data_IF_463731820792
#
_entry.id   IF_463731820792
#
_cell.length_a   1.000
_cell.length_b   1.000
_cell.length_c   1.000
_cell.angle_alpha   90.00
_cell.angle_beta   90.00
_cell.angle_gamma   90.00
#
_symmetry.space_group_name_H-M   'P 1'
#
loop_
_entity.id
_entity.type
_entity.pdbx_description
1 polymer ?
#
# COMPACT_ATOMS: atom_id res chain seq x y z
N UNK A 1 20.27 42.12 29.63
CA UNK A 1 20.44 41.68 28.16
C UNK A 1 21.61 40.34 28.19
N UNK A 2 20.90 39.22 27.98
CA UNK A 2 21.39 38.01 27.95
C UNK A 2 22.42 37.63 26.97
N UNK A 3 23.41 37.32 27.11
CA UNK A 3 24.39 37.38 26.05
C UNK A 3 24.27 36.13 25.12
N UNK A 4 23.55 36.09 24.30
CA UNK A 4 23.49 35.34 22.90
C UNK A 4 24.64 34.32 22.85
N UNK A 5 25.09 33.33 23.42
CA UNK A 5 25.89 32.11 23.11
C UNK A 5 26.18 31.85 21.30
N UNK A 6 27.19 33.25 21.12
CA UNK A 6 27.48 32.64 19.76
C UNK A 6 28.57 31.60 19.48
N UNK A 7 28.03 29.91 19.54
CA UNK A 7 28.59 29.39 19.23
C UNK A 7 28.93 29.09 17.73
N UNK A 8 29.94 29.63 17.52
CA UNK A 8 30.37 29.75 16.02
C UNK A 8 30.79 28.13 15.57
N UNK A 9 30.01 27.42 14.66
CA UNK A 9 30.19 26.14 14.37
C UNK A 9 32.06 26.01 13.25
N UNK A 10 32.27 25.29 13.87
CA UNK A 10 34.03 25.21 12.67
C UNK A 10 33.50 24.99 11.69
N UNK A 11 34.44 25.52 10.64
CA UNK A 11 34.30 25.18 9.26
C UNK A 11 33.88 23.95 8.86
N UNK A 12 34.70 23.24 9.60
CA UNK A 12 34.86 21.94 9.23
C UNK A 12 33.21 21.23 9.31
N UNK A 13 32.51 21.42 10.26
CA UNK A 13 31.48 21.33 10.60
C UNK A 13 30.33 21.68 9.38
N UNK A 14 30.72 22.61 9.25
CA UNK A 14 29.48 23.11 8.18
C UNK A 14 29.87 22.37 6.44
N UNK A 15 31.21 22.77 6.04
CA UNK A 15 31.36 21.44 5.29
C UNK A 15 31.06 20.34 4.96
N UNK A 16 30.84 19.45 5.97
CA UNK A 16 30.15 18.00 6.26
C UNK A 16 28.75 18.25 6.19
N UNK A 17 28.33 19.34 6.92
CA UNK A 17 26.52 19.23 6.50
C UNK A 17 26.61 19.86 5.17
N UNK A 18 26.69 20.81 4.81
CA UNK A 18 26.93 21.25 3.03
C UNK A 18 27.26 20.13 2.12
N UNK A 19 28.22 19.44 2.43
CA UNK A 19 28.74 18.33 1.25
C UNK A 19 27.75 16.73 1.44
N UNK A 20 27.18 16.34 2.89
CA UNK A 20 25.72 15.97 2.86
C UNK A 20 24.77 16.18 1.92
N UNK A 21 24.45 16.88 1.56
CA UNK A 21 23.42 17.71 0.85
C UNK A 21 23.91 17.40 -0.75
N UNK A 22 24.93 16.76 -0.86
CA UNK A 22 25.51 17.36 -2.32
C UNK A 22 25.64 15.90 -2.39
N UNK A 23 25.35 14.59 -1.44
CA UNK A 23 25.54 13.31 -1.55
C UNK A 23 24.20 12.74 -3.00
N UNK A 24 24.95 12.55 -4.08
CA UNK A 24 23.69 11.40 -4.58
C UNK A 24 23.04 10.62 -4.05
N UNK A 25 21.62 10.31 -4.23
CA UNK A 25 20.70 9.87 -3.68
C UNK A 25 20.90 8.17 -4.08
N UNK A 26 21.05 7.51 -3.01
CA UNK A 26 21.37 6.11 -2.68
C UNK A 26 20.31 5.33 -3.49
N UNK A 27 20.86 4.51 -4.10
CA UNK A 27 20.01 3.84 -5.17
C UNK A 27 19.76 2.18 -4.38
N UNK A 28 19.39 2.64 -3.12
CA UNK A 28 18.73 1.29 -2.27
C UNK A 28 17.43 1.47 -2.86
N UNK A 29 16.62 -0.39 -3.54
CA UNK A 29 15.14 -0.52 -3.07
C UNK A 29 14.40 -0.37 -2.04
N UNK A 30 12.99 0.46 -2.54
CA UNK A 30 12.83 1.18 -1.45
C UNK A 30 12.23 0.42 -0.26
N UNK A 31 11.80 -0.76 -0.27
CA UNK A 31 11.75 -1.82 0.95
C UNK A 31 13.25 -2.11 1.84
N UNK A 32 14.26 -2.04 1.02
CA UNK A 32 15.30 -2.11 1.79
C UNK A 32 15.81 -0.79 2.46
N UNK A 33 15.10 0.32 2.10
CA UNK A 33 15.66 1.58 2.97
C UNK A 33 14.05 1.36 3.94
N UNK A 34 13.70 1.28 3.80
CA UNK A 34 12.52 1.15 4.78
C UNK A 34 12.91 0.64 6.09
N UNK A 35 13.04 -0.91 5.66
CA UNK A 35 13.68 -2.15 6.57
C UNK A 35 15.03 -1.31 7.54
N UNK A 36 15.67 -0.54 6.88
CA UNK A 36 17.35 0.20 7.02
C UNK A 36 17.01 0.95 7.90
N UNK A 37 16.09 2.33 7.95
CA UNK A 37 15.58 3.47 8.41
C UNK A 37 14.58 3.81 8.99
N UNK A 38 13.05 2.75 8.90
CA UNK A 38 11.88 2.77 9.43
C UNK A 38 11.88 2.19 10.99
N UNK A 39 11.55 2.78 11.72
CA UNK A 39 11.05 1.79 12.49
C UNK A 39 9.48 2.19 12.66
N UNK A 40 8.40 0.73 12.94
CA UNK A 40 7.28 1.01 13.70
C UNK A 40 7.02 0.57 15.04
N UNK A 41 6.35 1.73 15.05
CA UNK A 41 6.20 1.90 16.91
C UNK A 41 5.05 -0.09 16.60
N UNK A 42 5.14 -0.40 17.84
CA UNK A 42 4.64 -1.09 18.91
C UNK A 42 4.27 -0.91 19.76
N UNK A 43 3.77 -0.26 20.13
CA UNK A 43 3.29 0.19 21.44
C UNK A 43 3.59 1.62 21.79
N UNK A 44 3.05 2.27 23.38
CA UNK A 44 3.61 3.89 23.08
C UNK A 44 5.00 4.11 23.32
N UNK A 45 6.08 3.02 23.39
CA UNK A 45 7.22 3.19 23.65
C UNK A 45 8.15 2.51 23.04
N UNK A 46 7.15 0.96 22.74
CA UNK A 46 7.99 -0.02 21.99
C UNK A 46 8.45 0.36 20.52
N UNK A 47 9.16 0.11 19.68
CA UNK A 47 9.41 0.38 18.23
C UNK A 47 10.42 -0.79 17.29
N UNK A 48 9.89 -1.11 16.50
CA UNK A 48 10.80 -2.41 15.87
C UNK A 48 11.21 -2.28 14.70
N UNK A 49 12.34 -2.35 13.62
CA UNK A 49 12.32 -2.26 12.48
C UNK A 49 11.30 -2.96 11.26
N UNK A 50 10.72 -2.59 10.46
CA UNK A 50 9.77 -2.91 9.62
C UNK A 50 10.23 -4.42 9.03
N UNK A 51 9.63 -4.78 8.82
CA UNK A 51 9.87 -6.75 8.93
C UNK A 51 9.47 -6.64 7.35
N UNK A 52 9.73 -7.11 6.23
CA UNK A 52 9.59 -7.38 5.05
C UNK A 52 8.84 -8.82 5.03
N UNK A 53 9.63 -10.07 5.93
CA UNK A 53 9.09 -11.26 6.00
C UNK A 53 7.39 -11.27 6.38
N UNK A 54 6.86 -10.34 6.88
CA UNK A 54 5.61 -10.10 7.65
C UNK A 54 4.55 -10.26 6.37
N UNK A 55 5.38 -9.37 5.20
CA UNK A 55 4.16 -8.83 4.36
C UNK A 55 5.13 -8.76 2.96
N UNK A 56 5.31 -9.95 2.68
CA UNK A 56 6.29 -10.08 1.44
C UNK A 56 5.70 -9.55 0.12
N UNK A 57 4.56 -9.60 0.11
CA UNK A 57 3.54 -9.50 -1.34
C UNK A 57 3.83 -7.71 -1.30
N UNK A 58 4.24 -7.03 -0.25
CA UNK A 58 4.32 -5.70 -0.23
C UNK A 58 5.68 -5.12 -0.49
N UNK A 59 6.73 -6.20 -0.78
CA UNK A 59 8.12 -5.98 -1.38
C UNK A 59 7.88 -5.39 -2.80
N UNK A 60 7.46 -6.02 -3.87
CA UNK A 60 7.72 -5.59 -5.31
C UNK A 60 6.48 -4.20 -5.49
N UNK A 61 5.67 -4.04 -5.23
CA UNK A 61 4.93 -2.45 -5.06
C UNK A 61 5.74 -1.69 -4.45
N UNK A 62 6.18 -1.75 -3.14
CA UNK A 62 6.71 -0.57 -2.75
C UNK A 62 8.09 -0.25 -3.36
N UNK A 63 8.91 -1.29 -4.21
CA UNK A 63 9.77 -0.68 -5.30
C UNK A 63 9.75 -0.24 -6.16
N UNK A 64 8.63 -0.92 -6.53
CA UNK A 64 7.75 -0.14 -7.97
C UNK A 64 7.50 1.72 -7.89
N UNK A 65 7.76 2.02 -6.91
CA UNK A 65 7.50 3.31 -6.54
C UNK A 65 8.71 4.15 -6.74
N UNK A 66 9.83 3.73 -7.22
CA UNK A 66 11.30 4.02 -7.60
C UNK A 66 11.26 4.07 -8.83
N UNK A 67 10.49 3.16 -9.45
CA UNK A 67 10.69 2.69 -10.85
C UNK A 67 10.08 3.71 -11.97
N UNK A 68 11.06 3.89 -13.08
CA UNK A 68 11.03 4.98 -13.80
C UNK A 68 9.86 4.98 -15.18
N UNK A 69 9.95 3.75 -15.24
CA UNK A 69 9.41 2.96 -16.81
C UNK A 69 7.37 3.70 -16.08
N UNK A 70 7.19 3.47 -14.99
CA UNK A 70 5.66 3.35 -14.39
C UNK A 70 5.69 5.21 -13.98
N UNK A 71 4.42 5.83 -14.42
CA UNK A 71 3.84 7.49 -13.38
C UNK A 71 3.28 6.58 -12.33
N UNK A 72 2.51 5.84 -12.01
CA UNK A 72 1.77 5.19 -10.63
C UNK A 72 1.61 3.69 -10.57
N UNK A 73 1.74 3.56 -9.29
CA UNK A 73 1.53 2.41 -8.28
C UNK A 73 -0.11 2.51 -8.05
N UNK A 74 -0.90 1.16 -8.10
CA UNK A 74 -1.89 1.20 -7.53
C UNK A 74 -1.94 -0.35 -6.74
N UNK A 75 -2.51 -0.12 -5.64
CA UNK A 75 -2.61 -1.25 -5.03
C UNK A 75 -4.00 -1.62 -4.49
N UNK A 76 -4.73 -2.59 -4.59
CA UNK A 76 -5.51 -3.45 -4.37
C UNK A 76 -5.22 -4.11 -3.24
N UNK A 77 -6.14 -4.40 -2.22
CA UNK A 77 -6.45 -5.96 -1.38
C UNK A 77 -7.25 -5.32 -0.01
N UNK A 78 -7.24 -6.08 0.68
CA UNK A 78 -7.93 -6.26 1.95
C UNK A 78 -7.59 -5.55 2.71
N UNK A 79 -8.43 -5.01 3.86
CA UNK A 79 -7.38 -3.77 5.27
C UNK A 79 -6.40 -4.99 5.84
N UNK A 80 -5.49 -5.07 6.62
CA UNK A 80 -4.49 -5.33 7.15
C UNK A 80 -3.58 -5.62 6.58
N UNK A 81 -3.12 -5.40 5.26
CA UNK A 81 -2.04 -6.46 4.21
C UNK A 81 -0.80 -5.14 4.69
N UNK A 82 -1.19 -4.65 5.53
CA UNK A 82 0.39 -3.58 5.57
C UNK A 82 0.45 -2.38 4.63
N UNK A 83 -0.34 -1.87 3.79
CA UNK A 83 -0.37 -0.90 2.76
C UNK A 83 -0.25 0.31 2.94
N UNK A 84 -0.86 1.38 4.19
CA UNK A 84 -0.23 2.20 4.79
C UNK A 84 0.63 2.15 5.36
N UNK A 85 1.52 1.42 5.69
CA UNK A 85 2.48 1.04 6.93
C UNK A 85 4.25 1.07 5.41
N UNK A 86 3.51 0.53 4.39
CA UNK A 86 4.71 -0.11 3.74
C UNK A 86 4.85 1.08 2.61
N UNK A 87 3.50 1.07 1.89
CA UNK A 87 3.44 2.19 0.63
C UNK A 87 3.44 3.89 0.68
N UNK A 88 3.14 4.37 2.01
CA UNK A 88 2.35 4.81 2.50
C UNK A 88 3.51 5.76 3.23
N UNK A 89 3.69 5.02 4.70
CA UNK A 89 4.43 5.56 5.78
C UNK A 89 6.25 5.12 5.11
N UNK A 90 6.62 4.16 4.58
CA UNK A 90 7.41 3.52 4.37
C UNK A 90 8.01 4.44 3.14
N UNK A 91 7.50 4.83 2.08
CA UNK A 91 7.62 5.27 1.14
C UNK A 91 8.03 6.90 1.88
N UNK A 92 7.48 8.15 2.24
CA UNK A 92 7.98 9.01 3.12
C UNK A 92 9.20 8.77 3.74
N UNK A 93 9.63 7.74 4.19
CA UNK A 93 11.10 7.61 4.99
C UNK A 93 11.81 7.67 3.82
N UNK A 94 11.87 6.52 2.76
CA UNK A 94 12.64 6.74 1.41
C UNK A 94 12.61 7.87 1.13
N UNK A 95 11.22 9.15 0.70
CA UNK A 95 11.36 10.47 0.12
C UNK A 95 12.28 11.16 0.84
N UNK A 96 12.55 10.90 2.08
CA UNK A 96 13.33 11.92 3.22
C UNK A 96 15.00 11.49 3.49
N UNK A 97 15.09 10.46 3.37
CA UNK A 97 16.68 9.82 3.77
C UNK A 97 17.26 9.78 2.12
N UNK A 98 16.71 9.00 1.10
CA UNK A 98 17.52 8.76 -0.11
C UNK A 98 16.52 9.18 -1.00
N UNK A 99 15.62 9.83 -1.26
CA UNK A 99 15.69 10.45 -2.42
C UNK A 99 14.96 11.98 -2.31
N UNK A 100 15.56 13.23 -1.82
CA UNK A 100 14.80 14.13 -0.64
C UNK A 100 13.83 14.88 -2.21
N UNK A 101 12.60 15.03 -1.94
CA UNK A 101 11.61 15.43 -2.81
C UNK A 101 10.29 15.98 -2.33
N UNK A 102 9.74 16.75 -2.75
CA UNK A 102 8.32 16.96 -2.38
C UNK A 102 7.04 15.80 -2.51
N UNK A 103 6.31 15.95 -1.79
CA UNK A 103 5.38 14.51 -1.54
C UNK A 103 4.12 15.07 -0.60
N UNK A 104 2.94 14.61 -1.08
CA UNK A 104 1.33 14.66 -0.90
C UNK A 104 1.00 13.40 -0.66
N UNK A 105 0.27 13.15 0.39
CA UNK A 105 -0.54 12.73 1.70
C UNK A 105 -1.91 12.83 1.79
N UNK A 106 -2.51 12.19 0.51
CA UNK A 106 -4.42 12.57 0.75
C UNK A 106 -4.66 11.04 1.61
N UNK A 107 -5.73 12.01 2.74
CA UNK A 107 -6.27 10.79 3.62
C UNK A 107 -7.66 11.33 3.04
N UNK A 108 -8.51 10.04 3.60
CA UNK A 108 -10.15 10.21 3.22
C UNK A 108 -10.78 11.82 3.66
N UNK A 109 -10.26 12.00 4.96
CA UNK A 109 -10.87 13.66 5.65
C UNK A 109 -10.05 14.00 6.38
N UNK A 110 -10.13 14.88 6.79
CA UNK A 110 -9.05 16.31 6.75
C UNK A 110 -8.75 15.76 8.32
N UNK A 111 -9.81 15.00 9.14
CA UNK A 111 -9.69 14.59 10.69
C UNK A 111 -9.01 13.34 10.68
N UNK A 112 -8.69 12.52 9.49
CA UNK A 112 -7.76 11.46 9.38
C UNK A 112 -6.52 12.05 8.94
N UNK A 113 -6.82 12.92 8.00
CA UNK A 113 -5.16 13.48 7.93
C UNK A 113 -4.29 13.96 9.19
N UNK A 114 -5.21 14.21 9.75
CA UNK A 114 -4.87 14.93 11.43
C UNK A 114 -4.62 13.99 12.10
N UNK A 115 -5.32 12.57 12.44
CA UNK A 115 -5.09 12.08 13.12
C UNK A 115 -3.40 11.02 12.17
N UNK A 116 -3.14 10.62 11.06
CA UNK A 116 -2.67 9.83 10.46
C UNK A 116 -0.81 10.54 10.87
N UNK A 117 -1.20 11.98 10.91
CA UNK A 117 0.00 12.72 11.27
C UNK A 117 0.48 12.78 12.23
N UNK A 118 -0.40 13.19 13.48
CA UNK A 118 -0.15 13.44 14.98
C UNK A 118 0.24 11.57 15.97
N UNK A 119 -0.29 10.89 15.08
CA UNK A 119 -0.03 9.80 15.99
C UNK A 119 0.88 9.15 15.22
N UNK A 120 0.49 8.41 13.95
CA UNK A 120 1.35 7.60 13.40
C UNK A 120 2.93 7.88 12.96
N UNK A 121 2.86 9.20 11.88
CA UNK A 121 3.48 9.71 11.22
C UNK A 121 5.15 10.32 12.18
N UNK A 122 4.26 10.82 13.51
CA UNK A 122 4.97 12.09 14.21
C UNK A 122 5.57 10.58 15.31
N UNK A 123 5.14 9.69 15.53
CA UNK A 123 5.73 8.50 16.12
C UNK A 123 6.82 8.07 15.34
N UNK A 124 6.82 7.63 14.24
CA UNK A 124 7.50 6.88 13.08
C UNK A 124 8.90 7.89 12.92
N UNK A 125 8.61 9.08 13.19
CA UNK A 125 9.70 9.93 13.11
C UNK A 125 10.56 10.31 13.86
N UNK A 126 10.00 10.27 15.28
CA UNK A 126 10.60 9.81 16.51
C UNK A 126 11.34 8.80 17.08
N UNK A 127 10.69 7.42 16.35
CA UNK A 127 11.14 6.54 16.49
C UNK A 127 12.70 6.20 15.89
N UNK A 128 12.94 6.69 14.59
CA UNK A 128 13.61 6.43 13.54
C UNK A 128 14.56 7.84 13.63
N UNK A 129 15.63 7.38 14.35
CA UNK A 129 17.00 8.24 14.47
C UNK A 129 17.90 9.19 12.99
N UNK A 130 17.51 8.37 11.69
CA UNK A 130 17.41 8.84 10.67
C UNK A 130 16.40 10.20 10.30
N UNK A 131 15.36 9.84 9.85
CA UNK A 131 14.83 10.80 9.97
C UNK A 131 14.44 11.73 10.92
N UNK A 132 14.62 11.90 12.13
CA UNK A 132 14.18 12.77 13.13
C UNK A 132 15.37 13.67 12.80
N UNK A 133 16.72 13.17 12.89
CA UNK A 133 17.90 14.02 12.14
C UNK A 133 17.31 15.17 10.83
N UNK A 134 16.85 14.85 10.14
CA UNK A 134 16.50 15.38 8.98
C UNK A 134 15.25 16.43 9.07
N UNK A 135 14.46 16.70 9.76
CA UNK A 135 13.38 17.38 10.48
C UNK A 135 13.79 18.94 10.53
N UNK A 136 13.34 19.97 10.04
CA UNK A 136 13.36 21.01 10.79
C UNK A 136 13.69 21.27 11.93
N UNK A 137 14.71 22.20 12.61
CA UNK A 137 14.52 21.98 13.99
C UNK A 137 13.31 23.78 14.17
N UNK A 138 12.89 24.37 13.41
CA UNK A 138 12.41 25.33 13.58
C UNK A 138 10.49 24.45 14.01
N UNK A 139 10.07 25.28 15.01
CA UNK A 139 8.42 25.32 15.48
C UNK A 139 7.47 25.44 14.51
N UNK A 140 7.74 26.71 13.69
CA UNK A 140 6.85 27.04 12.46
C UNK A 140 6.30 25.60 11.06
N UNK A 141 8.08 25.36 10.95
CA UNK A 141 7.95 24.77 9.80
C UNK A 141 7.34 22.89 10.08
N UNK A 142 7.02 22.42 11.18
CA UNK A 142 6.69 21.33 11.54
C UNK A 142 5.08 21.20 12.46
N UNK A 143 3.73 21.95 11.27
CA UNK A 143 2.43 21.87 11.60
C UNK A 143 2.17 20.69 11.63
N UNK A 144 0.46 20.24 11.66
CA UNK A 144 -0.14 19.06 11.72
C UNK A 144 -0.27 18.64 10.56
N UNK A 145 -0.46 19.45 8.98
CA UNK A 145 -0.66 18.84 7.74
C UNK A 145 0.97 19.47 7.13
N UNK A 146 1.47 19.77 7.25
CA UNK A 146 2.72 20.41 6.68
C UNK A 146 4.38 20.00 7.71
N UNK A 147 5.29 19.14 6.86
CA UNK A 147 6.34 19.26 7.85
C UNK A 147 7.50 19.56 6.68
N UNK A 148 8.44 20.13 7.12
CA UNK A 148 9.76 20.34 5.83
C UNK A 148 11.01 19.45 7.04
N UNK A 149 11.52 19.84 5.81
CA UNK A 149 12.95 18.89 6.14
C UNK A 149 14.31 19.81 5.67
N UNK A 150 15.26 20.03 6.43
CA UNK A 150 16.37 20.22 6.13
C UNK A 150 17.17 20.60 4.89
N UNK A 151 16.61 19.63 3.99
CA UNK A 151 17.27 19.99 2.61
C UNK A 151 16.32 20.89 2.11
N UNK A 152 15.30 20.99 2.35
CA UNK A 152 13.91 21.97 2.00
C UNK A 152 12.78 21.43 1.56
N UNK A 153 12.70 19.84 1.05
CA UNK A 153 11.89 19.10 0.81
C UNK A 153 10.41 19.22 1.86
N UNK A 154 9.51 19.54 1.20
CA UNK A 154 8.05 19.85 2.22
C UNK A 154 7.35 18.49 2.19
N UNK A 155 6.56 17.92 3.14
CA UNK A 155 5.55 17.03 2.89
C UNK A 155 4.05 17.73 3.50
N UNK A 156 3.47 17.39 2.07
CA UNK A 156 1.68 17.68 2.82
C UNK A 156 1.04 16.72 2.96
N UNK A 157 0.15 16.69 4.14
CA UNK A 157 -0.77 15.58 4.78
C UNK A 157 -2.38 16.65 4.80
N UNK A 158 -2.84 16.30 3.27
CA UNK A 158 -4.03 16.76 3.04
C UNK A 158 -5.39 15.78 2.79
N UNK A 159 -6.40 15.92 2.23
CA UNK A 159 -7.54 15.42 1.86
C UNK A 159 -8.33 15.65 0.40
N UNK A 160 -9.13 15.37 0.49
CA UNK A 160 -9.79 15.43 -1.31
C UNK A 160 -10.62 16.69 -1.47
N UNK A 161 -9.66 17.77 -1.95
CA UNK A 161 -10.67 19.03 -2.10
C UNK A 161 -9.44 20.18 -3.23
N UNK A 162 -10.36 20.47 -4.04
CA UNK A 162 -9.53 21.33 -5.15
C UNK A 162 -8.23 21.72 -4.77
N UNK A 163 -8.22 22.42 -2.91
CA UNK A 163 -7.44 23.46 -2.50
C UNK A 163 -6.01 22.51 -2.27
N UNK A 164 -6.34 21.42 -2.04
CA UNK A 164 -5.57 20.88 -1.96
C UNK A 164 -4.81 20.16 -3.18
N UNK A 165 -5.30 19.64 -4.16
CA UNK A 165 -4.75 19.44 -5.26
C UNK A 165 -4.26 20.64 -6.93
N UNK A 166 -4.91 22.10 -5.95
CA UNK A 166 -4.59 22.71 -6.92
C UNK A 166 -3.01 23.64 -5.85
N UNK A 167 -2.75 24.57 -7.42
CA UNK A 167 -1.22 25.41 -7.03
C UNK A 167 0.01 24.94 -6.83
N UNK A 168 0.05 23.58 -6.32
CA UNK A 168 1.62 22.89 -6.03
C UNK A 168 2.07 21.99 -7.00
N UNK A 169 2.98 21.46 -7.50
CA UNK A 169 3.40 20.32 -8.08
C UNK A 169 4.18 19.76 -6.89
N UNK A 170 3.94 18.52 -6.99
CA UNK A 170 4.44 17.79 -6.23
C UNK A 170 5.27 16.36 -7.03
N UNK A 171 6.67 16.26 -6.58
CA UNK A 171 7.28 14.90 -7.05
C UNK A 171 6.08 13.30 -6.83
N UNK A 172 5.92 13.74 -5.86
CA UNK A 172 5.40 12.08 -5.19
C UNK A 172 3.66 12.85 -4.78
N UNK A 173 3.14 12.00 -5.49
CA UNK A 173 1.86 11.74 -4.77
C UNK A 173 0.84 10.13 -4.11
N UNK A 174 0.54 10.19 -2.96
CA UNK A 174 0.37 9.17 -2.18
C UNK A 174 -1.71 9.42 -2.14
N UNK A 175 -2.59 8.44 -2.35
CA UNK A 175 -4.17 8.34 -2.01
C UNK A 175 -4.11 7.08 -1.01
N UNK A 176 -4.42 7.51 -0.22
CA UNK A 176 -4.64 5.80 0.48
C UNK A 176 -5.98 5.90 0.84
N UNK A 177 -6.93 5.00 1.11
CA UNK A 177 -7.96 4.60 0.95
C UNK A 177 -8.94 5.51 -0.08
N UNK A 178 -8.57 4.98 -0.87
CA UNK A 178 -9.33 5.62 -2.27
C UNK A 178 -10.88 5.44 -2.55
N UNK A 179 -11.11 4.60 -2.20
CA UNK A 179 -12.53 4.31 -2.30
C UNK A 179 -13.57 4.55 -1.60
N UNK A 180 -12.77 5.43 -0.71
CA UNK A 180 -13.81 6.24 0.40
C UNK A 180 -14.06 7.98 -0.15
N UNK A 181 -12.87 8.30 -1.24
CA UNK A 181 -12.87 9.60 -1.54
C UNK A 181 -13.72 9.87 -2.60
N UNK A 182 -14.92 11.18 -2.63
CA UNK A 182 -15.85 11.16 -3.66
C UNK A 182 -15.70 11.22 -4.75
N UNK A 183 -16.57 10.30 -5.76
CA UNK A 183 -15.89 9.80 -7.16
C UNK A 183 -15.50 11.58 -8.08
N UNK A 184 -15.97 12.59 -7.28
CA UNK A 184 -15.68 13.83 -8.30
C UNK A 184 -15.73 14.74 -7.20
N UNK A 185 -14.42 15.57 -6.52
CA UNK A 185 -13.55 16.08 -6.30
C UNK A 185 -13.91 17.45 -6.18
N UNK A 186 -15.35 17.96 -5.42
CA UNK A 186 -15.73 19.21 -5.95
C UNK A 186 -15.79 19.78 -6.87
N UNK A 187 -16.60 18.79 -7.86
CA UNK A 187 -16.82 19.24 -9.11
C UNK A 187 -15.76 18.94 -10.87
N UNK A 188 -14.49 18.67 -10.45
CA UNK A 188 -13.37 18.95 -11.11
C UNK A 188 -12.79 17.66 -11.78
N UNK A 189 -13.07 16.16 -11.07
CA UNK A 189 -13.19 15.28 -11.46
C UNK A 189 -12.74 13.96 -10.48
N UNK A 190 -11.93 12.98 -10.66
CA UNK A 190 -11.69 12.32 -9.60
C UNK A 190 -10.03 12.27 -9.24
N UNK A 191 -9.74 12.31 -7.98
CA UNK A 191 -8.46 12.41 -7.04
C UNK A 191 -7.59 11.89 -8.09
N UNK A 192 -7.83 10.75 -8.59
CA UNK A 192 -6.28 10.05 -9.36
C UNK A 192 -5.99 10.71 -10.21
N UNK A 193 -6.77 11.21 -11.09
CA UNK A 193 -6.61 12.08 -12.53
C UNK A 193 -6.36 13.89 -12.14
N UNK A 194 -6.78 13.93 -10.86
CA UNK A 194 -6.47 15.51 -10.13
C UNK A 194 -4.57 14.92 -9.42
N UNK A 195 -4.60 14.19 -8.62
CA UNK A 195 -3.21 13.82 -8.28
C UNK A 195 -2.11 13.72 -9.53
N UNK A 196 -2.58 12.95 -10.55
CA UNK A 196 -1.56 12.71 -11.09
C UNK A 196 -1.17 14.34 -12.33
N UNK A 197 -1.63 15.07 -12.31
CA UNK A 197 -1.66 16.43 -12.55
C UNK A 197 -0.52 17.17 -12.14
N UNK A 198 0.03 16.69 -10.87
CA UNK A 198 0.82 17.22 -10.13
C UNK A 198 1.91 16.26 -10.26
N UNK A 199 2.31 15.05 -10.62
CA UNK A 199 3.55 14.84 -10.73
C UNK A 199 3.79 14.86 -12.33
N UNK A 200 3.44 15.44 -13.23
CA UNK A 200 3.21 15.74 -14.49
C UNK A 200 4.50 16.33 -15.04
N UNK A 201 5.09 17.68 -13.97
CA UNK A 201 6.20 18.69 -14.56
C UNK A 201 7.23 17.58 -14.34
N UNK A 202 7.54 16.64 -13.70
CA UNK A 202 8.52 15.61 -13.08
C UNK A 202 8.85 14.44 -13.87
N UNK A 203 8.09 14.39 -15.12
CA UNK A 203 8.26 12.96 -16.14
C UNK A 203 8.15 11.62 -15.40
N UNK A 204 9.34 11.07 -16.29
CA UNK A 204 9.67 9.83 -15.21
C UNK A 204 10.32 9.67 -14.36
N UNK A 205 10.41 11.10 -13.26
CA UNK A 205 10.46 10.98 -11.98
C UNK A 205 9.56 11.06 -10.67
N UNK A 206 8.33 11.60 -11.45
CA UNK A 206 7.09 11.98 -10.77
C UNK A 206 6.47 10.65 -11.09
N UNK A 207 5.78 10.38 -9.45
CA UNK A 207 5.34 8.77 -9.29
C UNK A 207 3.65 9.39 -8.23
N UNK A 208 2.78 8.38 -8.73
CA UNK A 208 1.21 8.56 -8.11
C UNK A 208 0.75 7.38 -7.94
N UNK A 209 1.20 7.36 -6.21
CA UNK A 209 0.52 6.05 -5.31
C UNK A 209 -0.60 5.86 -5.46
N UNK A 210 -1.55 5.14 -5.34
CA UNK A 210 -3.26 5.23 -5.20
C UNK A 210 -2.98 3.22 -3.93
N UNK A 211 -3.63 3.45 -2.71
CA UNK A 211 -3.43 2.23 -2.18
C UNK A 211 -5.76 2.57 -1.72
N UNK A 212 -6.16 0.88 -1.63
CA UNK A 212 -7.15 0.85 -1.15
C UNK A 212 -7.80 -0.68 -1.19
N UNK A 213 -8.83 -0.32 -0.16
CA UNK A 213 -9.25 -2.01 0.07
C UNK A 213 -10.57 -2.06 -0.97
N UNK A 214 -11.61 -2.50 -2.04
CA UNK A 214 -12.34 -2.30 -2.79
C UNK A 214 -13.32 -2.52 -2.14
N UNK A 215 -14.57 -1.43 -2.20
CA UNK A 215 -16.08 -1.14 -1.67
C UNK A 215 -16.85 -0.22 -2.51
N UNK A 216 -16.41 -0.63 -3.78
CA UNK A 216 -17.23 0.02 -4.99
C UNK A 216 -18.26 -1.31 -5.36
N UNK A 217 -19.30 -0.59 -5.81
CA UNK A 217 -20.22 -1.44 -6.15
C UNK A 217 -19.72 -2.08 -7.77
N UNK A 218 -20.38 -3.17 -8.30
CA UNK A 218 -20.05 -3.64 -9.63
C UNK A 218 -20.93 -2.68 -10.27
N UNK A 219 -20.86 -2.15 -11.53
CA UNK A 219 -21.60 -1.54 -12.33
C UNK A 219 -22.33 -2.07 -13.45
N UNK A 220 -22.07 -3.49 -13.97
CA UNK A 220 -22.66 -4.47 -14.76
C UNK A 220 -22.34 -5.97 -13.77
N UNK A 221 -23.90 -5.46 -13.45
CA UNK A 221 -24.17 -7.62 -12.90
C UNK A 221 -24.45 -8.86 -13.98
N UNK A 222 -24.24 -8.53 -15.00
CA UNK A 222 -24.01 -9.59 -15.84
C UNK A 222 -22.32 -9.51 -16.58
N UNK A 223 -21.74 -9.15 -15.93
CA UNK A 223 -20.30 -8.70 -16.40
C UNK A 223 -19.80 -10.12 -16.12
N UNK A 224 -19.25 -11.10 -17.21
CA UNK A 224 -18.41 -12.24 -16.95
C UNK A 224 -16.96 -11.65 -17.45
N UNK A 225 -16.13 -12.43 -16.41
CA UNK A 225 -14.53 -11.69 -16.12
C UNK A 225 -13.78 -12.34 -18.08
N UNK A 226 -13.63 -10.92 -18.32
CA UNK A 226 -13.00 -11.39 -19.92
C UNK A 226 -11.23 -11.76 -20.00
N UNK A 227 -10.77 -11.88 -18.89
CA UNK A 227 -9.45 -12.33 -19.21
C UNK A 227 -9.07 -12.89 -17.67
N UNK A 228 -7.90 -13.52 -17.58
CA UNK A 228 -7.53 -14.15 -15.93
C UNK A 228 -7.49 -13.27 -14.61
N UNK A 229 -6.69 -11.82 -15.18
CA UNK A 229 -6.10 -11.20 -14.27
C UNK A 229 -7.56 -9.89 -13.92
N UNK A 230 -8.32 -10.01 -15.12
CA UNK A 230 -9.46 -8.63 -15.32
C UNK A 230 -10.24 -8.47 -13.58
N UNK A 231 -10.83 -7.67 -13.34
CA UNK A 231 -11.24 -6.68 -11.95
C UNK A 231 -12.49 -6.34 -12.85
N UNK A 232 -13.99 -6.70 -11.99
CA UNK A 232 -15.11 -6.45 -12.35
C UNK A 232 -15.14 -4.79 -12.43
N UNK A 233 -15.87 -4.07 -13.18
CA UNK A 233 -15.95 -3.14 -13.93
C UNK A 233 -16.46 -2.63 -12.51
N UNK A 234 -16.44 -1.31 -12.27
CA UNK A 234 -17.08 -0.65 -11.24
C UNK A 234 -16.05 1.00 -10.81
N UNK A 235 -16.46 1.60 -10.46
CA UNK A 235 -15.27 3.24 -9.86
C UNK A 235 -14.72 3.06 -8.76
N UNK A 236 -13.74 3.64 -8.29
CA UNK A 236 -12.84 3.71 -7.71
C UNK A 236 -11.72 2.84 -7.80
N UNK A 237 -11.10 1.69 -7.34
CA UNK A 237 -9.66 1.40 -7.17
C UNK A 237 -9.55 0.29 -8.06
N UNK A 238 -10.45 -0.40 -8.16
CA UNK A 238 -10.78 -1.35 -9.69
C UNK A 238 -10.82 -1.02 -10.71
N UNK A 239 -11.11 0.31 -11.15
CA UNK A 239 -11.07 0.83 -12.63
C UNK A 239 -9.89 1.20 -12.60
N UNK A 240 -9.10 2.02 -11.79
CA UNK A 240 -8.00 2.46 -11.71
C UNK A 240 -6.64 1.01 -12.00
N UNK A 241 -7.22 -0.05 -11.03
CA UNK A 241 -6.17 -1.50 -11.83
C UNK A 241 -6.59 -2.23 -12.70
N UNK A 242 -7.50 -2.11 -13.22
CA UNK A 242 -8.08 -2.48 -14.62
C UNK A 242 -7.27 -1.29 -15.83
N UNK A 243 -6.64 -0.13 -15.56
CA UNK A 243 -5.96 0.69 -16.43
C UNK A 243 -4.44 -0.02 -16.69
N UNK A 244 -3.88 -0.66 -15.44
CA UNK A 244 -2.74 -0.97 -15.21
C UNK A 244 -2.75 -1.94 -15.81
N UNK A 245 -1.10 -2.66 -15.37
CA UNK A 245 -0.65 -4.11 -16.02
C UNK A 245 -1.40 -5.44 -15.51
N UNK A 246 -2.19 -5.08 -14.62
CA UNK A 246 -3.18 -6.04 -13.89
C UNK A 246 -2.47 -7.12 -13.23
N UNK A 247 -1.83 -7.22 -12.18
CA UNK A 247 -0.32 -8.33 -11.83
C UNK A 247 -1.54 -8.72 -10.68
N UNK A 248 -1.92 -9.73 -10.51
CA UNK A 248 -2.39 -10.75 -9.13
C UNK A 248 -0.66 -11.44 -8.48
N UNK A 249 -1.61 -11.83 -7.43
CA UNK A 249 -0.67 -12.72 -6.24
C UNK A 249 -0.78 -13.86 -6.22
N UNK A 250 0.39 -14.78 -6.49
CA UNK A 250 0.54 -16.41 -6.53
C UNK A 250 1.21 -16.87 -5.71
N UNK A 251 0.67 -17.98 -5.14
CA UNK A 251 1.87 -19.06 -4.56
C UNK A 251 1.54 -20.42 -5.15
N UNK A 252 3.25 -21.05 -4.93
CA UNK A 252 3.59 -22.38 -5.15
C UNK A 252 2.69 -23.28 -4.88
N UNK A 253 2.48 -24.22 -5.03
CA UNK A 253 1.24 -25.54 -4.29
C UNK A 253 2.26 -26.06 -3.83
N UNK A 254 2.09 -26.55 -2.22
CA UNK A 254 3.11 -27.72 -1.98
C UNK A 254 3.04 -29.08 -2.41
N UNK A 255 2.34 -28.91 -2.78
CA UNK A 255 1.44 -30.46 -3.16
C UNK A 255 2.03 -30.93 -4.88
N UNK A 256 2.00 -29.86 -5.76
CA UNK A 256 2.39 -30.36 -7.32
C UNK A 256 3.43 -29.25 -7.64
N UNK A 257 3.80 -28.38 -7.01
CA UNK A 257 4.62 -27.12 -6.91
C UNK A 257 3.94 -25.88 -8.36
N UNK A 258 2.96 -26.56 -9.02
CA UNK A 258 1.46 -25.00 -9.86
C UNK A 258 1.33 -24.43 -9.13
N UNK A 259 1.48 -23.31 -9.42
CA UNK A 259 1.48 -21.61 -8.88
C UNK A 259 -0.17 -21.51 -9.46
N UNK A 260 -1.19 -20.89 -7.66
CA UNK A 260 -1.95 -20.33 -8.59
C UNK A 260 -2.29 -19.45 -7.54
N UNK A 261 -3.56 -18.73 -7.46
CA UNK A 261 -4.01 -17.26 -6.31
C UNK A 261 -4.78 -18.09 -5.34
N UNK A 262 -4.34 -17.18 -4.49
CA UNK A 262 -4.93 -17.59 -3.04
C UNK A 262 -6.53 -16.57 -2.57
N UNK A 263 -7.12 -17.10 -3.47
CA UNK A 263 -8.55 -16.23 -3.57
C UNK A 263 -9.65 -17.13 -2.57
N UNK A 264 -10.18 -16.49 -2.43
CA UNK A 264 -11.49 -16.98 -1.92
C UNK A 264 -12.71 -18.21 -2.51
N UNK A 265 -12.54 -18.12 -3.87
CA UNK A 265 -13.33 -19.40 -4.33
C UNK A 265 -12.55 -20.52 -4.05
N UNK A 266 -11.35 -20.76 -3.80
CA UNK A 266 -10.51 -22.21 -3.77
C UNK A 266 -10.71 -22.31 -1.72
N UNK A 267 -11.45 -21.40 -0.96
CA UNK A 267 -11.88 -21.57 0.16
C UNK A 267 -12.55 -22.91 0.41
N UNK A 268 -12.02 -24.27 1.41
CA UNK A 268 -13.10 -25.23 1.39
C UNK A 268 -13.18 -25.46 2.64
N UNK A 269 -13.77 -26.61 2.83
CA UNK A 269 -13.79 -27.60 4.68
C UNK A 269 -15.09 -26.15 5.26
N UNK A 270 -15.77 -25.28 5.12
CA UNK A 270 -16.96 -24.72 6.43
C UNK A 270 -18.00 -24.32 6.36
N UNK A 271 -18.57 -24.72 4.83
CA UNK A 271 -19.97 -24.65 4.74
C UNK A 271 -20.35 -25.24 5.46
N UNK A 272 -20.42 -26.84 5.37
CA UNK A 272 -21.15 -27.56 5.95
C UNK A 272 -21.29 -27.43 8.03
N UNK A 273 -20.49 -26.82 8.19
CA UNK A 273 -20.74 -26.41 9.74
C UNK A 273 -21.35 -25.66 10.71
N UNK A 274 -22.52 -25.44 11.51
CA UNK A 274 -23.37 -24.86 11.60
C UNK A 274 -22.85 -23.57 12.98
N UNK A 275 -21.65 -24.17 13.47
CA UNK A 275 -21.06 -23.49 13.99
C UNK A 275 -20.01 -22.81 13.07
N UNK A 276 -20.32 -21.23 13.28
CA UNK A 276 -18.83 -20.52 12.48
C UNK A 276 -17.35 -20.51 12.86
N UNK A 277 -17.17 -20.90 14.25
CA UNK A 277 -15.81 -20.87 14.81
C UNK A 277 -15.66 -21.68 14.69
N UNK A 278 -15.86 -22.94 14.48
CA UNK A 278 -15.37 -24.81 13.63
C UNK A 278 -15.62 -24.47 12.35
N UNK A 279 -16.44 -24.00 11.82
CA UNK A 279 -16.28 -23.85 10.55
C UNK A 279 -14.98 -22.97 9.82
N UNK A 280 -14.42 -22.22 10.71
CA UNK A 280 -13.08 -20.88 10.53
C UNK A 280 -12.24 -22.04 10.53
N UNK A 281 -12.12 -22.93 11.79
CA UNK A 281 -11.15 -23.92 12.13
C UNK A 281 -10.69 -24.87 11.20
N UNK A 282 -12.32 -25.38 10.57
CA UNK A 282 -12.12 -26.29 9.67
C UNK A 282 -11.62 -25.87 8.12
N UNK A 283 -11.98 -24.66 7.82
CA UNK A 283 -11.55 -23.79 6.88
C UNK A 283 -9.96 -24.45 5.86
N UNK A 284 -10.14 -24.94 4.82
CA UNK A 284 -8.65 -24.79 4.17
C UNK A 284 -8.57 -24.74 2.70
N UNK A 285 -7.30 -24.33 1.92
CA UNK A 285 -7.35 -23.39 0.83
C UNK A 285 -7.53 -24.57 -0.18
N UNK A 286 -7.85 -24.58 -1.39
CA UNK A 286 -8.05 -26.18 -2.00
C UNK A 286 -6.73 -25.37 -3.32
N UNK A 287 -5.72 -26.49 -3.92
CA UNK A 287 -5.14 -26.25 -4.77
C UNK A 287 -6.18 -26.43 -6.01
N UNK A 288 -6.45 -25.22 -6.80
CA UNK A 288 -7.16 -25.64 -8.00
C UNK A 288 -6.84 -26.84 -9.20
N UNK A 289 -5.33 -26.87 -9.31
CA UNK A 289 -4.33 -27.93 -9.88
C UNK A 289 -4.74 -29.29 -9.41
N UNK A 290 -4.28 -29.46 -8.15
CA UNK A 290 -4.29 -31.08 -8.13
C UNK A 290 -4.96 -31.39 -6.46
N UNK A 291 -6.38 -30.52 -6.10
CA UNK A 291 -6.78 -30.24 -5.09
C UNK A 291 -6.33 -30.90 -3.91
N UNK A 292 -5.30 -30.53 -3.56
CA UNK A 292 -4.17 -30.35 -2.48
C UNK A 292 -4.87 -29.90 -1.48
N UNK A 293 -4.96 -30.15 -0.31
CA UNK A 293 -5.85 -29.09 1.20
C UNK A 293 -3.93 -28.40 1.77
N UNK A 294 -4.53 -27.07 1.88
CA UNK A 294 -3.45 -26.22 2.20
C UNK A 294 -3.81 -25.92 3.98
N UNK A 295 -3.00 -26.11 4.59
CA UNK A 295 -3.62 -26.13 6.04
C UNK A 295 -3.23 -24.59 6.38
N UNK A 296 -3.68 -23.59 7.21
CA UNK A 296 -3.84 -22.49 7.83
C UNK A 296 -1.87 -22.03 8.56
N UNK A 297 -1.34 -23.32 8.86
CA UNK A 297 0.30 -22.61 9.04
C UNK A 297 0.90 -22.61 8.19
N UNK A 298 0.99 -23.27 7.19
CA UNK A 298 1.72 -22.96 5.39
C UNK A 298 1.53 -21.83 5.04
N UNK A 299 0.15 -20.82 5.31
CA UNK A 299 0.12 -19.59 4.72
C UNK A 299 1.45 -18.80 4.89
N UNK A 300 2.18 -18.84 5.76
CA UNK A 300 3.42 -17.78 6.07
C UNK A 300 4.39 -17.97 5.18
N UNK A 301 4.63 -19.38 5.27
CA UNK A 301 5.55 -19.88 3.83
C UNK A 301 5.34 -19.83 2.76
N UNK A 302 4.12 -19.78 2.01
CA UNK A 302 3.63 -19.62 0.80
C UNK A 302 3.46 -18.30 0.40
N UNK A 303 3.20 -17.21 1.66
CA UNK A 303 3.66 -15.71 1.18
C UNK A 303 4.65 -15.41 0.50
N UNK A 304 6.01 -16.38 1.56
CA UNK A 304 7.17 -16.01 1.31
C UNK A 304 7.80 -16.30 0.23
N UNK A 305 7.35 -17.34 -0.20
CA UNK A 305 7.67 -18.13 -1.64
C UNK A 305 6.77 -17.12 -3.06
N UNK A 306 5.52 -16.71 -2.66
CA UNK A 306 4.43 -15.77 -3.47
C UNK A 306 5.14 -14.93 -4.25
N UNK A 307 4.51 -14.84 -5.29
CA UNK A 307 5.46 -14.23 -6.83
C UNK A 307 4.28 -13.30 -7.63
N UNK A 308 4.08 -12.27 -7.70
CA UNK A 308 3.18 -11.34 -8.71
C UNK A 308 3.23 -11.53 -10.27
N UNK A 309 2.46 -12.09 -10.72
CA UNK A 309 2.26 -11.98 -12.63
C UNK A 309 1.87 -11.23 -12.86
N UNK A 310 1.97 -10.68 -14.15
CA UNK A 310 1.03 -9.81 -15.08
C UNK A 310 0.00 -10.19 -15.64
N UNK A 311 -0.52 -9.69 -16.63
CA UNK A 311 -1.75 -10.19 -16.94
C UNK A 311 -0.84 -11.05 -18.34
N UNK A 312 -1.07 -12.11 -18.71
CA UNK A 312 -0.38 -12.23 -19.94
C UNK A 312 0.69 -13.39 -19.34
N UNK A 313 1.42 -12.93 -18.45
CA UNK A 313 2.60 -14.05 -17.58
C UNK A 313 1.76 -15.07 -17.25
N UNK A 314 3.01 -16.36 -17.07
CA UNK A 314 2.52 -17.47 -16.48
C UNK A 314 3.45 -17.83 -15.62
N UNK A 315 3.81 -18.15 -14.32
CA UNK A 315 4.93 -19.15 -14.01
C UNK A 315 4.82 -20.91 -13.88
N UNK A 316 6.07 -21.62 -14.48
CA UNK A 316 5.96 -22.94 -14.30
C UNK A 316 6.36 -23.39 -12.79
N UNK A 317 6.75 -24.38 -12.41
CA UNK A 317 6.37 -24.79 -11.03
C UNK A 317 8.33 -24.85 -10.64
N UNK A 318 9.34 -23.96 -11.18
CA UNK A 318 10.79 -24.20 -11.32
C UNK A 318 10.70 -22.69 -10.81
N UNK A 319 9.76 -21.79 -10.70
CA UNK A 319 9.48 -20.87 -10.83
C UNK A 319 9.87 -19.41 -11.71
N UNK A 320 10.12 -19.74 -12.90
CA UNK A 320 10.42 -19.42 -14.68
C UNK A 320 9.40 -18.90 -14.77
N UNK A 321 9.06 -17.56 -15.09
CA UNK A 321 7.84 -16.21 -15.48
C UNK A 321 8.04 -16.77 -17.07
N UNK A 322 7.36 -17.06 -17.85
CA UNK A 322 7.03 -16.93 -19.06
C UNK A 322 5.61 -16.08 -19.58
N UNK A 323 5.74 -16.06 -21.14
CA UNK A 323 4.34 -14.81 -21.16
C UNK A 323 4.55 -13.56 -22.00
N UNK A 324 3.63 -12.65 -22.62
CA UNK A 324 3.57 -11.49 -22.73
C UNK A 324 3.02 -10.52 -21.91
N UNK A 325 3.46 -10.16 -21.38
CA UNK A 325 2.93 -9.48 -20.01
C UNK A 325 2.63 -7.62 -20.95
N UNK A 326 0.93 -7.84 -20.12
CA UNK A 326 0.37 -7.02 -20.65
C UNK A 326 0.81 -5.25 -20.56
N UNK A 327 1.42 -4.67 -21.41
CA UNK A 327 1.95 -3.08 -21.05
C UNK A 327 1.48 -2.31 -20.74
N UNK A 328 1.59 -1.43 -19.67
CA UNK A 328 1.35 -0.14 -19.22
C UNK A 328 1.71 0.60 -18.29
N UNK A 329 1.89 2.52 -18.28
CA UNK A 329 2.71 3.15 -17.66
C UNK A 329 2.14 3.11 -16.12
N UNK A 330 0.76 2.27 -15.78
CA UNK A 330 0.45 2.13 -14.42
C UNK A 330 1.08 0.53 -13.97
N UNK A 331 1.93 0.08 -12.82
CA UNK A 331 2.02 -0.56 -11.98
C UNK A 331 0.59 -0.83 -10.94
N UNK A 332 -0.21 -1.99 -11.46
CA UNK A 332 -1.36 -2.18 -10.38
C UNK A 332 -0.87 -3.92 -10.10
N UNK A 333 -1.82 -3.92 -8.71
CA UNK A 333 -1.27 -5.24 -8.19
C UNK A 333 -2.71 -5.53 -7.21
N UNK A 334 -3.17 -6.44 -7.54
CA UNK A 334 -4.68 -7.32 -6.99
C UNK A 334 -4.35 -8.24 -5.56
N UNK A 335 -4.37 -8.12 -4.80
CA UNK A 335 -4.72 -9.74 -3.76
C UNK A 335 -5.83 -9.16 -3.16
N UNK A 336 -6.01 -10.53 -2.80
CA UNK A 336 -7.63 -11.08 -2.13
C UNK A 336 -6.93 -11.48 -0.60
N UNK A 337 -8.33 -11.50 0.55
CA UNK A 337 -8.35 -12.23 2.01
C UNK A 337 -7.06 -13.34 2.68
N UNK A 338 -7.29 -14.20 1.65
CA UNK A 338 -6.61 -15.66 2.31
C UNK A 338 -5.49 -15.35 2.18
N UNK A 339 -4.47 -14.49 1.18
CA UNK A 339 -3.01 -14.18 1.50
C UNK A 339 -2.54 -13.26 2.39
N UNK A 340 -3.62 -11.94 2.83
CA UNK A 340 -3.49 -10.81 3.67
C UNK A 340 -2.59 -11.41 5.15
N UNK A 341 -1.57 -11.11 5.47
CA UNK A 341 -0.72 -11.68 6.56
C UNK A 341 -1.24 -11.60 7.74
N UNK A 342 -2.13 -10.34 8.46
CA UNK A 342 -2.72 -10.10 9.48
C UNK A 342 -3.95 -10.84 9.65
N UNK A 343 -4.72 -11.56 8.73
CA UNK A 343 -5.98 -11.58 8.75
C UNK A 343 -6.25 -13.49 8.59
N UNK A 344 -6.58 -14.12 9.99
CA UNK A 344 -6.30 -15.47 9.60
C UNK A 344 -7.50 -16.09 9.12
N UNK A 345 -7.52 -16.98 8.26
CA UNK A 345 -8.91 -18.04 7.71
C UNK A 345 -9.58 -18.49 8.70
N UNK A 346 -9.61 -18.03 9.78
CA UNK A 346 -10.86 -18.67 11.00
C UNK A 346 -11.69 -17.34 10.97
N UNK A 347 -10.82 -15.81 11.25
CA UNK A 347 -11.59 -14.82 11.31
C UNK A 347 -12.71 -14.26 10.25
N UNK A 348 -11.54 -14.68 8.90
CA UNK A 348 -11.95 -14.35 7.40
C UNK A 348 -13.50 -15.44 7.44
N UNK A 349 -13.28 -16.72 7.60
CA UNK A 349 -14.65 -17.32 7.56
C UNK A 349 -15.24 -16.84 8.14
N UNK A 350 -15.29 -16.65 9.41
CA UNK A 350 -16.15 -16.23 10.99
C UNK A 350 -17.00 -15.02 10.63
N UNK A 351 -16.37 -14.32 9.78
CA UNK A 351 -17.12 -12.51 9.14
C UNK A 351 -17.79 -13.04 8.16
N UNK A 352 -17.44 -13.84 6.77
CA UNK A 352 -18.09 -14.24 5.95
C UNK A 352 -19.43 -15.25 6.30
N UNK A 353 -19.40 -15.65 6.99
CA UNK A 353 -20.80 -16.83 7.60
C UNK A 353 -21.23 -15.76 8.48
N UNK A 354 -21.12 -15.28 9.46
CA UNK A 354 -21.85 -14.23 10.15
C UNK A 354 -22.20 -13.01 8.81
N UNK A 355 -22.19 -12.55 8.13
CA UNK A 355 -22.67 -11.52 7.19
C UNK A 355 -23.47 -12.10 6.08
N UNK A 356 -22.93 -13.49 5.77
CA UNK A 356 -24.20 -14.33 4.78
C UNK A 356 -25.63 -14.99 5.63
N UNK A 357 -25.42 -14.72 7.22
CA UNK A 357 -26.61 -14.90 7.70
C UNK A 357 -27.37 -13.53 7.84
N UNK A 358 -26.50 -12.23 8.22
CA UNK A 358 -27.14 -11.13 8.27
C UNK A 358 -28.29 -10.92 7.20
N UNK A 359 -27.63 -10.90 6.05
CA UNK A 359 -27.72 -10.54 4.59
C UNK A 359 -29.10 -11.57 4.68
N UNK A 360 -28.93 -12.62 5.02
CA UNK A 360 -30.37 -13.82 4.33
C UNK A 360 -31.69 -13.25 5.55
N UNK A 361 -31.26 -12.62 6.69
CA UNK A 361 -32.08 -12.44 7.89
C UNK A 361 -32.57 -10.91 7.08
N UNK A 362 -32.08 -10.12 6.79
CA UNK A 362 -31.82 -8.75 6.69
C UNK A 362 -32.38 -8.37 5.12
N UNK A 363 -31.81 -9.18 4.27
CA UNK A 363 -31.44 -8.22 3.03
C UNK A 363 -30.14 -7.48 3.15
N UNK A 364 -29.80 -7.30 3.63
CA UNK A 364 -28.54 -5.74 3.95
C UNK A 364 -27.55 -6.35 3.08
N UNK A 365 -26.80 -6.00 2.14
CA UNK A 365 -25.01 -6.43 1.67
C UNK A 365 -23.93 -5.78 2.16
N UNK A 366 -24.33 -4.90 3.67
CA UNK A 366 -23.93 -3.87 3.85
C UNK A 366 -22.57 -4.63 4.54
N UNK A 367 -22.95 -5.72 5.24
CA UNK A 367 -21.86 -6.31 5.63
C UNK A 367 -21.12 -7.00 5.29
N UNK A 368 -21.59 -7.56 4.09
CA UNK A 368 -21.06 -8.23 2.56
C UNK A 368 -20.07 -8.08 2.53
N UNK A 369 -20.20 -6.48 1.71
CA UNK A 369 -19.45 -5.66 1.33
C UNK A 369 -18.17 -4.60 2.12
N UNK A 370 -18.56 -5.53 3.51
CA UNK A 370 -17.25 -4.94 4.27
C UNK A 370 -16.56 -6.47 4.87
N UNK A 371 -16.91 -7.40 3.96
CA UNK A 371 -15.55 -8.90 4.28
C UNK A 371 -15.08 -9.23 3.34
N UNK A 372 -15.76 -9.16 2.38
CA UNK A 372 -15.32 -9.35 0.75
C UNK A 372 -14.32 -9.24 0.17
#
# INVERSE_FOLDING_TARGET
>A
MNPVNECHSRASDIWREVASLFRPPGRLPVAEAIRRYMRVPRGANTSGPWESSLTPYMIDPINTLSAREYDAVVFVGPARTGKTEGLIDGWIVYGIICDPADMLVVQMTETKAREHSRTRLSRTFRHSPEVSKRLSPSRNDNNVHDKMFLDGSFLKIGWPSITVFSSSDYRRVALTDYDRFPENVDGEGDAFTLASKRTTTFMSSGMTLVESSPGRDITDTKWRCGGAHEAPPTTGILSLYNRGDRRRWYWPCPHCGEYFQPVMDNMTGYRNNPDFVAAGQAARLMCPHCRGLIAPEQKRELNNQGIWLREGERAAADGSITGTPRNSRIASFWMEGPAAAFQTWEQLIFKLLAAEEEYERTGSEETLKAVV
#
